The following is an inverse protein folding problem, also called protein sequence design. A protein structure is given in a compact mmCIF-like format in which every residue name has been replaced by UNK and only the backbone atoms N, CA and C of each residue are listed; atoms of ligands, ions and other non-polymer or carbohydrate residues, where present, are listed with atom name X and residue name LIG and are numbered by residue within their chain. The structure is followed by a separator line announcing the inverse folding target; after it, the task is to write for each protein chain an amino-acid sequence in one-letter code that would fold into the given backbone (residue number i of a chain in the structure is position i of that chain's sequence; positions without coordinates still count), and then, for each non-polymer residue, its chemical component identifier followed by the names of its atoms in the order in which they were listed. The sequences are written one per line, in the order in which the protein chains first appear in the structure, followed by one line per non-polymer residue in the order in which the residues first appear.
data_IF_823907936252
#
_entry.id   IF_823907936252
#
_cell.length_a   1.000
_cell.length_b   1.000
_cell.length_c   1.000
_cell.angle_alpha   90.00
_cell.angle_beta   90.00
_cell.angle_gamma   90.00
#
_symmetry.space_group_name_H-M   'P 1'
#
loop_
_entity.id
_entity.type
_entity.pdbx_description
1 polymer ?
#
# COMPACT_ATOMS: atom_id res chain seq x y z
N UNK A 1 19.44 19.95 7.34
CA UNK A 1 18.15 20.10 7.76
C UNK A 1 16.95 19.53 6.40
N UNK A 2 17.63 19.82 5.73
CA UNK A 2 16.61 18.86 4.12
C UNK A 2 16.82 17.55 4.03
N UNK A 3 18.38 17.65 4.16
CA UNK A 3 19.01 15.78 4.41
C UNK A 3 18.22 15.10 5.04
N UNK A 4 18.23 15.18 6.43
CA UNK A 4 17.69 14.70 7.62
C UNK A 4 15.89 14.39 7.22
N UNK A 5 15.16 15.19 6.46
CA UNK A 5 14.05 14.79 5.85
C UNK A 5 13.60 13.85 4.60
N UNK A 6 14.71 14.11 3.88
CA UNK A 6 14.60 13.04 2.49
C UNK A 6 15.21 11.63 3.21
N UNK A 7 15.80 11.34 4.04
CA UNK A 7 16.42 10.49 4.75
C UNK A 7 15.17 9.16 5.35
N UNK A 8 14.40 10.19 6.16
CA UNK A 8 13.21 9.57 6.99
C UNK A 8 12.43 9.08 5.77
N UNK A 9 12.06 10.02 4.48
CA UNK A 9 10.77 9.40 3.45
C UNK A 9 11.53 8.19 3.16
N UNK A 10 12.57 8.01 2.49
CA UNK A 10 13.27 7.27 2.06
C UNK A 10 13.25 5.31 3.41
N UNK A 11 13.96 5.26 4.08
CA UNK A 11 13.61 4.59 4.96
C UNK A 11 12.42 4.14 5.21
N UNK A 12 11.17 5.09 5.37
CA UNK A 12 9.84 4.89 5.57
C UNK A 12 9.39 4.02 4.32
N UNK A 13 9.44 4.43 2.92
CA UNK A 13 9.55 3.64 1.82
C UNK A 13 9.47 2.39 1.93
N UNK A 14 10.83 2.37 2.15
CA UNK A 14 11.69 0.65 1.95
C UNK A 14 10.66 -0.41 3.23
N UNK A 15 10.42 0.94 4.12
CA UNK A 15 9.91 0.03 5.18
C UNK A 15 8.68 -1.11 4.99
N UNK A 16 7.70 -0.15 4.26
CA UNK A 16 6.29 -0.02 3.92
C UNK A 16 5.97 -0.42 2.95
N UNK A 17 7.15 -0.82 1.49
CA UNK A 17 7.34 -1.64 0.78
C UNK A 17 7.65 -2.74 0.71
N UNK A 18 8.79 -2.83 1.80
CA UNK A 18 8.75 -3.83 2.54
C UNK A 18 7.76 -5.58 2.64
N UNK A 19 6.86 -4.29 4.10
CA UNK A 19 6.26 -4.73 4.81
C UNK A 19 4.48 -4.78 3.93
N UNK A 20 4.53 -4.52 2.37
CA UNK A 20 3.58 -4.68 1.89
C UNK A 20 3.84 -5.90 1.06
N UNK A 21 4.84 -6.16 0.65
CA UNK A 21 4.97 -7.64 -0.49
C UNK A 21 5.42 -8.33 0.57
N UNK A 22 5.38 -8.75 2.38
CA UNK A 22 5.55 -9.20 2.82
C UNK A 22 3.88 -9.62 3.26
N UNK A 23 2.89 -9.02 3.70
CA UNK A 23 1.65 -9.17 3.81
C UNK A 23 0.70 -9.28 2.09
N UNK A 24 1.08 -8.81 1.46
CA UNK A 24 0.53 -9.02 -0.11
C UNK A 24 1.12 -10.63 0.11
N UNK A 25 2.46 -11.52 -0.01
CA UNK A 25 2.38 -12.86 0.10
C UNK A 25 1.74 -13.83 0.97
N UNK A 26 1.79 -13.35 1.85
CA UNK A 26 1.15 -14.27 3.06
C UNK A 26 -0.16 -14.41 2.87
N UNK A 27 -1.03 -13.02 2.21
CA UNK A 27 -2.75 -12.85 1.96
C UNK A 27 -2.51 -14.46 0.98
N UNK A 28 -2.00 -14.29 -0.14
CA UNK A 28 -1.66 -15.40 -1.40
C UNK A 28 -1.42 -16.63 -0.58
N UNK A 29 -0.24 -16.61 0.47
CA UNK A 29 -0.13 -18.09 1.16
C UNK A 29 -1.80 -18.83 1.84
N UNK A 30 -2.49 -17.78 2.45
CA UNK A 30 -3.45 -18.37 3.12
C UNK A 30 -4.61 -18.41 2.47
N UNK A 31 -4.39 -17.88 1.02
CA UNK A 31 -5.40 -18.14 -0.15
C UNK A 31 -5.39 -19.61 -0.51
N UNK A 32 -4.07 -19.53 -0.63
CA UNK A 32 -4.24 -21.28 -1.44
C UNK A 32 -4.09 -22.16 0.54
N UNK A 33 -3.79 -21.76 1.04
CA UNK A 33 -4.13 -22.71 2.04
C UNK A 33 -5.69 -22.84 2.60
N UNK A 34 -6.43 -22.42 2.06
CA UNK A 34 -8.33 -22.62 2.53
C UNK A 34 -8.01 -21.72 3.56
N UNK A 35 -7.73 -20.74 3.86
CA UNK A 35 -7.96 -20.03 5.45
C UNK A 35 -9.10 -18.87 5.20
N UNK A 36 -9.81 -19.16 6.00
CA UNK A 36 -11.38 -18.24 6.14
C UNK A 36 -11.01 -16.88 5.42
N UNK A 37 -12.15 -16.88 4.60
CA UNK A 37 -12.00 -15.11 3.71
C UNK A 37 -11.42 -14.05 4.12
N UNK A 38 -12.33 -13.85 5.39
CA UNK A 38 -11.78 -12.59 6.04
C UNK A 38 -10.46 -12.42 6.62
N UNK A 39 -10.28 -13.82 6.86
CA UNK A 39 -8.34 -13.23 7.27
C UNK A 39 -7.54 -13.11 5.78
N UNK A 40 -7.66 -14.11 4.97
CA UNK A 40 -7.11 -13.63 3.52
C UNK A 40 -7.73 -11.88 3.21
N UNK A 41 -8.55 -11.62 3.38
CA UNK A 41 -8.82 -10.15 2.67
C UNK A 41 -8.51 -9.10 3.86
N UNK A 42 -8.91 -9.21 5.13
CA UNK A 42 -7.83 -8.14 5.68
C UNK A 42 -6.71 -8.09 5.78
N UNK A 43 -5.65 -8.92 5.56
CA UNK A 43 -3.86 -9.26 5.23
C UNK A 43 -3.94 -8.53 3.77
N UNK A 44 -4.94 -8.89 3.18
CA UNK A 44 -4.65 -7.88 1.95
C UNK A 44 -5.27 -6.77 1.71
N UNK A 45 -6.18 -6.14 2.34
CA UNK A 45 -5.88 -4.96 2.64
C UNK A 45 -4.98 -4.26 3.62
N UNK A 46 -4.81 -4.87 4.32
CA UNK A 46 -2.70 -4.42 5.32
C UNK A 46 -1.84 -4.36 4.26
N UNK A 47 -1.81 -5.18 3.24
CA UNK A 47 -0.82 -4.97 2.18
C UNK A 47 -0.90 -3.57 1.25
N UNK A 48 -2.07 -3.70 0.41
CA UNK A 48 -2.73 -2.50 0.05
C UNK A 48 -2.37 -0.88 0.13
N UNK A 49 -2.85 -0.95 1.65
CA UNK A 49 -2.76 0.22 2.59
C UNK A 49 -0.88 0.65 2.46
N UNK A 50 -0.41 -0.65 2.73
CA UNK A 50 1.24 -0.70 3.02
C UNK A 50 1.82 -0.25 1.29
N UNK A 51 1.15 -0.72 0.58
CA UNK A 51 1.83 -0.07 -0.90
C UNK A 51 0.91 1.38 -1.49
N UNK A 52 0.10 1.46 -1.04
CA UNK A 52 -0.42 3.25 -0.59
C UNK A 52 0.99 4.08 -0.41
N UNK A 53 1.12 4.09 1.03
CA UNK A 53 2.01 4.59 2.22
C UNK A 53 3.22 4.69 1.23
N UNK A 54 3.55 2.83 0.87
CA UNK A 54 5.32 2.97 0.28
C UNK A 54 5.17 4.48 -0.75
N UNK A 55 3.88 4.21 -1.66
CA UNK A 55 4.33 4.95 -2.97
C UNK A 55 4.12 6.58 -2.55
N UNK A 56 3.05 6.77 -1.16
CA UNK A 56 3.37 8.17 -0.75
C UNK A 56 4.70 8.76 -0.46
N UNK A 57 5.56 7.61 -0.01
CA UNK A 57 7.24 8.46 0.58
C UNK A 57 7.94 8.42 -0.92
N UNK A 58 7.81 7.30 -1.66
CA UNK A 58 8.59 7.43 -2.97
C UNK A 58 8.18 8.49 -3.45
N UNK A 59 7.72 9.66 -3.53
CA UNK A 59 6.86 10.67 -4.44
C UNK A 59 6.69 11.73 -3.63
N UNK A 60 7.32 11.90 -1.83
CA UNK A 60 6.67 12.84 -1.44
C UNK A 60 6.01 13.43 -1.45
N UNK A 61 4.91 13.07 -1.14
CA UNK A 61 3.02 13.50 -1.19
C UNK A 61 2.52 12.74 0.05
N UNK A 62 2.72 13.69 1.33
CA UNK A 62 2.14 12.49 2.42
C UNK A 62 0.42 12.55 2.54
N UNK A 63 0.19 11.39 3.13
CA UNK A 63 -1.34 11.67 3.14
C UNK A 63 -2.08 12.22 3.93
N UNK A 64 -3.32 12.69 4.20
CA UNK A 64 -3.94 12.97 5.18
C UNK A 64 -4.11 12.12 6.48
N UNK A 65 -4.78 11.34 6.26
CA UNK A 65 -4.79 10.32 7.14
C UNK A 65 -4.59 8.61 5.97
N UNK A 66 -4.62 7.55 6.84
CA UNK A 66 -3.86 6.82 5.94
C UNK A 66 -5.69 5.12 6.00
N UNK A 67 -6.89 5.88 5.99
CA UNK A 67 -7.98 5.41 4.78
C UNK A 67 -7.78 5.35 3.43
N UNK A 68 -8.14 4.37 2.52
CA UNK A 68 -7.97 4.26 1.17
C UNK A 68 -8.20 5.44 0.60
N UNK A 69 -9.15 6.89 0.58
CA UNK A 69 -9.86 7.79 0.39
C UNK A 69 -8.75 8.58 0.28
N UNK A 70 -7.83 8.93 1.69
CA UNK A 70 -6.94 9.82 1.64
C UNK A 70 -5.87 9.57 1.13
N UNK A 71 -5.78 8.36 0.92
CA UNK A 71 -4.34 7.63 0.30
C UNK A 71 -4.22 7.73 -1.25
N UNK A 72 -5.27 7.81 -1.74
CA UNK A 72 -5.82 7.78 -3.27
C UNK A 72 -5.60 9.52 -3.22
N UNK A 73 -6.10 10.20 -2.71
CA UNK A 73 -6.36 11.33 -2.92
C UNK A 73 -4.64 12.22 -3.03
N UNK A 74 -3.65 11.31 -2.68
CA UNK A 74 -2.29 11.59 -2.13
C UNK A 74 -1.82 11.22 -3.50
N UNK A 75 -1.54 9.35 -3.55
CA UNK A 75 -0.81 9.36 -4.53
C UNK A 75 -1.40 9.39 -6.13
N UNK A 76 -2.58 9.64 -6.34
CA UNK A 76 -3.22 10.09 -8.12
C UNK A 76 -2.92 11.02 -8.26
N UNK A 77 -1.88 12.32 -7.69
CA UNK A 77 -0.99 13.60 -7.36
C UNK A 77 0.20 13.61 -8.13
N UNK A 78 0.81 12.44 -8.30
CA UNK A 78 2.11 11.38 -8.42
C UNK A 78 2.19 11.01 -9.06
N UNK A 79 1.46 9.81 -9.09
CA UNK A 79 1.16 8.73 -10.45
C UNK A 79 -0.24 8.64 -11.11
N UNK A 80 0.01 8.15 -12.16
CA UNK A 80 -1.11 8.30 -12.83
C UNK A 80 -1.87 6.79 -12.80
N UNK A 81 -2.71 6.82 -11.85
CA UNK A 81 -3.52 5.48 -11.42
C UNK A 81 -4.78 5.32 -12.55
N UNK A 82 -4.85 4.56 -13.11
CA UNK A 82 -6.07 3.69 -13.62
C UNK A 82 -7.94 3.85 -13.05
N UNK A 83 -8.54 4.46 -13.77
CA UNK A 83 -9.61 5.43 -13.05
C UNK A 83 -10.45 4.22 -12.59
N UNK A 84 -10.52 2.97 -12.80
CA UNK A 84 -11.02 1.74 -12.20
C UNK A 84 -10.32 1.22 -11.31
N UNK A 85 -9.14 0.98 -11.16
CA UNK A 85 -8.32 0.65 -9.83
C UNK A 85 -8.21 1.41 -8.88
N UNK A 86 -8.49 3.07 -9.11
CA UNK A 86 -9.04 4.25 -8.27
C UNK A 86 -10.14 4.04 -7.71
N UNK A 87 -11.15 4.46 -8.10
CA UNK A 87 -12.44 4.27 -8.15
C UNK A 87 -12.65 2.53 -6.56
N UNK A 88 -12.21 1.41 -7.68
CA UNK A 88 -12.54 0.42 -6.59
C UNK A 88 -11.25 0.32 -5.22
N UNK A 89 -10.23 1.03 -5.14
CA UNK A 89 -8.97 0.95 -4.50
C UNK A 89 -10.53 2.01 -2.78
N UNK A 90 -10.72 3.51 -3.46
CA UNK A 90 -11.49 4.37 -2.72
C UNK A 90 -12.69 3.60 -1.80
N UNK A 91 -13.29 2.44 -2.77
CA UNK A 91 -14.88 1.89 -2.22
C UNK A 91 -14.14 1.18 -1.29
N UNK A 92 -13.55 1.20 -0.74
CA UNK A 92 -13.27 -0.49 0.29
C UNK A 92 -12.93 0.83 1.87
N UNK A 93 -13.06 2.14 1.50
CA UNK A 93 -13.43 2.64 2.77
C UNK A 93 -14.72 2.78 3.00
N UNK A 94 -16.03 2.35 2.33
CA UNK A 94 -17.53 1.79 2.52
C UNK A 94 -17.59 0.71 3.20
N UNK A 95 -16.81 -0.13 2.92
CA UNK A 95 -16.63 -1.84 3.30
C UNK A 95 -16.10 -1.81 4.36
N UNK A 96 -15.08 -1.03 5.13
CA UNK A 96 -14.68 -0.72 6.33
C UNK A 96 -15.64 0.22 7.44
N UNK A 97 -16.57 0.91 6.53
CA UNK A 97 -17.59 1.42 7.41
C UNK A 97 -17.11 2.82 8.08
N UNK A 98 -15.86 3.20 7.54
CA UNK A 98 -15.10 4.50 8.19
C UNK A 98 -15.78 5.34 7.94
N UNK A 99 -16.86 5.84 6.89
CA UNK A 99 -17.60 6.77 6.48
C UNK A 99 -18.93 7.24 6.80
N UNK A 100 -19.68 6.07 7.24
CA UNK A 100 -21.36 5.85 8.29
C UNK A 100 -21.19 5.60 8.79
N UNK A 101 -22.03 5.82 10.42
CA UNK A 101 -22.35 4.61 11.22
C UNK A 101 -23.57 4.03 11.40
N UNK A 102 -24.53 4.68 9.95
CA UNK A 102 -25.88 4.49 9.52
C UNK A 102 -26.38 3.52 8.81
N UNK A 103 -25.15 2.95 7.98
CA UNK A 103 -24.81 1.89 7.26
C UNK A 103 -23.82 0.66 7.71
N UNK A 104 -23.60 0.66 8.69
CA UNK A 104 -22.61 -0.42 9.34
C UNK A 104 -23.28 -1.85 8.87
N UNK A 105 -23.16 -2.40 7.72
CA UNK A 105 -23.22 -3.89 7.05
C UNK A 105 -22.07 -4.38 7.04
N UNK A 106 -21.61 -5.29 8.09
CA UNK A 106 -20.75 -6.15 7.74
C UNK A 106 -21.03 -7.32 7.07
N UNK A 107 -20.77 -7.84 5.57
CA UNK A 107 -21.33 -8.54 5.26
C UNK A 107 -20.28 -9.36 5.30
N UNK A 108 -19.68 -11.02 5.78
CA UNK A 108 -18.61 -11.66 5.54
C UNK A 108 -17.91 -11.68 4.43
N UNK A 109 -16.91 -10.86 4.32
CA UNK A 109 -15.56 -11.49 2.85
C UNK A 109 -16.32 -12.58 2.29
N UNK A 110 -16.65 -12.54 0.84
CA UNK A 110 -16.95 -13.23 -0.28
C UNK A 110 -15.39 -13.86 -0.64
N UNK A 111 -15.57 -15.10 -1.35
CA UNK A 111 -14.50 -15.39 -2.45
C UNK A 111 -13.77 -14.12 -3.18
N UNK A 112 -15.16 -13.83 -3.92
CA UNK A 112 -15.13 -12.63 -5.00
C UNK A 112 -14.51 -11.29 -3.94
N UNK A 113 -14.38 -10.59 -2.92
CA UNK A 113 -13.57 -9.82 -2.19
C UNK A 113 -12.51 -9.87 -2.29
N UNK A 114 -11.75 -11.04 -1.43
CA UNK A 114 -10.54 -11.64 -1.53
C UNK A 114 -9.85 -11.60 -2.93
N UNK A 115 -10.59 -11.92 -3.85
CA UNK A 115 -10.23 -12.43 -5.08
C UNK A 115 -9.70 -10.90 -6.13
N UNK A 116 -10.53 -9.96 -5.52
CA UNK A 116 -10.72 -8.72 -6.05
C UNK A 116 -9.67 -7.90 -4.78
N UNK A 117 -9.63 -7.81 -3.70
CA UNK A 117 -8.45 -7.29 -3.37
C UNK A 117 -7.18 -7.72 -3.71
N UNK A 118 -6.81 -8.78 -3.65
CA UNK A 118 -5.53 -9.39 -4.11
C UNK A 118 -4.75 -9.06 -5.61
N UNK A 119 -6.13 -8.87 -6.50
CA UNK A 119 -5.77 -8.16 -7.84
C UNK A 119 -5.69 -6.50 -7.62
N UNK A 120 -6.02 -5.58 -6.79
CA UNK A 120 -5.82 -4.64 -6.42
C UNK A 120 -4.18 -4.38 -5.88
N UNK A 121 -4.11 -5.03 -5.25
CA UNK A 121 -2.31 -5.66 -4.62
C UNK A 121 -1.70 -5.64 -5.78
N UNK A 122 -1.72 -6.43 -6.76
CA UNK A 122 -0.80 -6.97 -7.84
C UNK A 122 -0.85 -5.49 -8.86
N UNK A 123 -1.87 -4.63 -8.73
CA UNK A 123 -2.26 -3.87 -9.69
C UNK A 123 -1.46 -2.69 -9.09
N UNK A 124 -1.11 -2.33 -8.49
CA UNK A 124 -0.65 -1.71 -7.30
C UNK A 124 0.88 -1.16 -7.37
N UNK A 125 1.09 -2.92 -7.40
CA UNK A 125 2.42 -3.56 -7.19
C UNK A 125 3.34 -2.82 -8.45
N UNK A 126 2.38 -2.85 -9.58
CA UNK A 126 3.19 -3.01 -11.03
C UNK A 126 3.03 -1.79 -11.37
N UNK A 127 2.53 -0.61 -10.52
CA UNK A 127 2.48 0.83 -10.83
C UNK A 127 3.50 1.15 -10.04
N UNK A 128 4.83 1.06 -9.22
CA UNK A 128 5.70 1.07 -8.90
C UNK A 128 6.88 1.33 -9.92
N UNK A 129 7.63 2.72 -9.76
CA UNK A 129 8.99 2.74 -11.19
C UNK A 129 9.49 2.17 -10.11
N UNK A 130 10.70 0.98 -11.05
CA UNK A 130 11.70 0.23 -10.20
C UNK A 130 12.88 1.03 -10.85
N UNK A 131 12.74 2.27 -11.31
CA UNK A 131 13.91 2.97 -11.71
C UNK A 131 14.13 3.65 -10.41
N UNK A 132 12.99 4.36 -9.80
CA UNK A 132 12.72 5.59 -8.93
C UNK A 132 13.23 4.68 -7.80
N UNK A 133 12.84 3.43 -7.38
CA UNK A 133 13.08 2.33 -6.10
C UNK A 133 14.95 1.87 -6.15
N UNK A 134 15.36 1.32 -7.18
CA UNK A 134 16.58 1.73 -7.84
C UNK A 134 17.08 2.83 -6.99
N UNK A 135 17.13 3.44 -7.33
CA UNK A 135 17.83 5.19 -6.81
C UNK A 135 17.95 5.34 -5.27
N UNK A 136 16.37 4.81 -4.80
CA UNK A 136 16.47 5.15 -3.27
C UNK A 136 17.54 4.10 -2.68
N UNK A 137 16.96 2.64 -3.34
CA UNK A 137 17.74 1.88 -2.36
C UNK A 137 19.59 1.84 -2.78
N UNK A 138 20.20 2.34 -3.79
CA UNK A 138 21.34 2.42 -4.08
C UNK A 138 21.91 4.09 -3.07
N UNK A 139 21.09 4.81 -2.83
CA UNK A 139 20.98 5.99 -1.53
C UNK A 139 21.15 5.59 -0.29
N UNK A 140 20.55 4.84 0.02
CA UNK A 140 20.78 4.01 1.56
C UNK A 140 21.55 3.05 1.34
N UNK A 141 22.33 2.62 0.31
CA UNK A 141 23.65 1.94 0.57
C UNK A 141 24.96 2.50 0.63
N UNK A 142 25.36 3.20 -0.16
CA UNK A 142 26.12 4.39 -0.28
C UNK A 142 26.17 5.30 1.10
N UNK A 143 25.20 5.07 1.77
CA UNK A 143 25.49 6.00 3.37
C UNK A 143 25.54 5.24 4.43
N UNK A 144 25.40 3.71 4.73
CA UNK A 144 25.80 3.03 5.05
C UNK A 144 27.50 2.82 4.74
N UNK A 145 27.99 2.26 3.99
CA UNK A 145 29.42 2.97 3.18
C UNK A 145 30.30 3.82 4.01
N UNK A 146 29.78 4.79 3.83
CA UNK A 146 30.31 5.93 4.44
C UNK A 146 30.09 6.24 5.95
N UNK A 147 29.39 5.63 6.58
CA UNK A 147 28.92 5.71 8.35
C UNK A 147 30.04 4.67 8.83
N UNK A 148 30.97 3.90 8.46
CA UNK A 148 31.92 2.65 8.82
C UNK A 148 33.45 3.71 8.88
N UNK A 149 33.59 4.71 8.42
CA UNK A 149 34.88 5.11 8.48
C UNK A 149 35.27 6.35 9.36
#
# INVERSE_FOLDING_TARGET
MAYTVIETGFEKFRDNYRDALGYHRRAEQFQREDRGYSLVFNVACVALERYLVAMCYLYDAPPLNHNYICLMNAVETVVDFPADLNKEIRSLDFIFGICSLEDYFHETPELVDVTRVLAMCEAVRALFDQEKIQAVSDALNLEQAGQTG
#
